data_IF_301778384361
#
_entry.id   IF_301778384361
#
_cell.length_a   1.000
_cell.length_b   1.000
_cell.length_c   1.000
_cell.angle_alpha   90.00
_cell.angle_beta   90.00
_cell.angle_gamma   90.00
#
_symmetry.space_group_name_H-M   'P 1'
#
loop_
_entity.id
_entity.type
_entity.pdbx_description
1 polymer ?
#
# COMPACT_ATOMS: atom_id res chain seq x y z
N UNK A 1 15.64 5.98 15.62
CA UNK A 1 13.97 6.21 16.31
C UNK A 1 13.66 4.69 15.54
N UNK A 2 12.39 4.48 16.56
CA UNK A 2 11.87 2.93 16.94
C UNK A 2 10.61 3.49 15.75
N UNK A 3 10.79 2.29 14.77
CA UNK A 3 9.78 2.80 13.76
C UNK A 3 9.30 1.34 13.24
N UNK A 4 8.41 0.77 12.67
CA UNK A 4 7.74 -0.25 12.29
C UNK A 4 6.89 -0.04 11.01
N UNK A 5 6.78 -0.99 10.11
CA UNK A 5 6.55 -0.64 8.35
C UNK A 5 5.68 -1.97 7.76
N UNK A 6 4.62 -1.59 7.65
CA UNK A 6 3.30 -2.65 7.00
C UNK A 6 3.20 -2.17 5.66
N UNK A 7 3.53 -3.06 4.55
CA UNK A 7 3.36 -3.56 3.17
C UNK A 7 1.72 -3.87 3.63
N UNK A 8 1.03 -3.23 2.82
CA UNK A 8 -0.43 -3.92 2.91
C UNK A 8 -0.66 -3.98 1.16
N UNK A 9 -1.03 -5.38 0.95
CA UNK A 9 -1.55 -5.65 -0.22
C UNK A 9 -3.13 -6.30 -0.64
N UNK A 10 -3.68 -5.35 -1.84
CA UNK A 10 -5.50 -5.44 -2.33
C UNK A 10 -5.36 -6.74 -3.52
N UNK A 11 -6.21 -7.11 -3.40
CA UNK A 11 -5.95 -8.15 -4.68
C UNK A 11 -7.06 -7.19 -6.01
N UNK A 12 -7.78 -6.15 -5.46
CA UNK A 12 -8.52 -4.80 -6.38
C UNK A 12 -8.65 -3.68 -5.96
N UNK A 13 -9.13 -2.91 -6.80
CA UNK A 13 -9.30 -1.44 -6.09
C UNK A 13 -10.18 -0.74 -5.63
N UNK A 14 -11.08 -1.86 -4.97
CA UNK A 14 -12.03 -1.57 -4.10
C UNK A 14 -11.67 -1.78 -2.44
N UNK A 15 -10.96 -2.56 -2.88
CA UNK A 15 -10.30 -3.00 -1.19
C UNK A 15 -9.12 -2.31 -0.39
N UNK A 16 -8.90 -1.99 -1.82
CA UNK A 16 -7.83 -0.59 -1.96
C UNK A 16 -8.65 0.49 -1.19
N UNK A 17 -9.11 1.09 -2.01
CA UNK A 17 -9.78 2.31 -1.89
C UNK A 17 -10.53 2.28 0.06
N UNK A 18 -11.36 1.07 0.17
CA UNK A 18 -11.69 1.42 1.14
C UNK A 18 -10.44 1.25 2.39
N UNK A 19 -9.62 0.55 2.32
CA UNK A 19 -8.52 0.35 3.40
C UNK A 19 -7.70 1.30 3.05
N UNK A 20 -7.64 2.27 2.16
CA UNK A 20 -7.26 3.42 2.12
C UNK A 20 -7.69 4.57 2.97
N UNK A 21 -9.23 4.93 2.84
CA UNK A 21 -10.36 5.26 3.98
C UNK A 21 -10.16 4.97 5.45
N UNK A 22 -9.75 3.55 5.70
CA UNK A 22 -9.75 2.93 7.27
C UNK A 22 -8.65 3.54 7.79
N UNK A 23 -7.58 3.67 6.87
CA UNK A 23 -6.32 3.78 7.55
C UNK A 23 -5.71 5.73 7.68
N UNK A 24 -7.01 6.38 6.76
CA UNK A 24 -6.53 7.78 7.10
C UNK A 24 -7.44 8.27 8.34
N UNK A 25 -8.38 7.41 8.80
CA UNK A 25 -9.12 7.80 10.33
C UNK A 25 -7.97 7.25 11.34
N UNK A 26 -7.05 7.15 11.34
CA UNK A 26 -5.99 6.45 12.19
C UNK A 26 -5.01 7.37 12.44
N UNK A 27 -4.70 8.62 12.98
CA UNK A 27 -3.71 9.20 13.03
C UNK A 27 -2.17 8.94 13.83
N UNK A 28 -2.29 7.66 13.90
CA UNK A 28 -0.67 6.77 14.54
C UNK A 28 -0.35 6.23 12.86
N UNK A 29 -0.79 6.13 11.80
CA UNK A 29 -0.43 5.48 10.80
C UNK A 29 -0.22 6.64 9.62
N UNK A 30 1.20 6.60 9.36
CA UNK A 30 1.63 7.86 8.34
C UNK A 30 2.14 6.88 6.66
N UNK A 31 1.25 6.94 5.38
CA UNK A 31 1.41 6.64 4.64
C UNK A 31 3.38 7.18 4.03
N UNK A 32 3.78 6.39 3.50
CA UNK A 32 5.13 5.84 2.84
C UNK A 32 5.12 5.74 1.63
N UNK A 33 4.44 5.32 0.99
CA UNK A 33 4.44 4.98 -0.05
C UNK A 33 3.18 4.10 -1.43
N UNK A 34 2.91 4.33 -2.56
CA UNK A 34 1.57 3.50 -2.96
C UNK A 34 2.21 3.44 -4.06
N UNK A 35 1.81 1.66 -4.32
CA UNK A 35 2.66 1.09 -5.12
C UNK A 35 1.71 -0.09 -5.90
N UNK A 36 2.03 -0.68 -7.15
CA UNK A 36 1.06 -1.94 -7.87
C UNK A 36 2.08 -2.78 -7.53
N UNK A 37 2.03 -3.78 -7.09
CA UNK A 37 2.59 -5.15 -7.11
C UNK A 37 2.63 -5.68 -8.24
N UNK A 38 4.19 -5.80 -9.42
CA UNK A 38 3.59 -6.72 -10.21
C UNK A 38 4.50 -8.24 -10.41
N UNK A 39 5.20 -8.53 -9.42
CA UNK A 39 6.10 -9.91 -9.03
C UNK A 39 5.30 -10.63 -7.91
N UNK A 40 5.39 -12.02 -7.85
CA UNK A 40 5.13 -12.39 -6.77
C UNK A 40 6.37 -12.33 -5.74
N UNK A 41 6.33 -12.62 -3.75
CA UNK A 41 6.80 -12.48 -3.12
C UNK A 41 6.75 -13.71 -2.13
N UNK A 42 8.22 -13.44 -1.17
CA UNK A 42 7.06 -14.21 -0.07
C UNK A 42 7.18 -13.59 0.85
N UNK A 43 6.30 -13.96 1.81
CA UNK A 43 6.00 -13.31 3.44
C UNK A 43 5.79 -14.07 4.07
N UNK A 44 6.93 -14.48 4.99
CA UNK A 44 7.35 -15.42 5.83
C UNK A 44 7.11 -16.96 4.92
N UNK A 45 5.69 -17.69 5.73
CA UNK A 45 5.31 -18.67 5.45
C UNK A 45 4.19 -18.39 4.23
N UNK A 46 3.95 -17.39 3.84
CA UNK A 46 2.72 -16.99 2.47
C UNK A 46 3.21 -16.41 1.25
N UNK A 47 3.22 -16.97 0.29
CA UNK A 47 3.45 -16.45 -1.19
C UNK A 47 2.32 -15.87 -1.03
N UNK A 48 2.58 -14.24 -1.68
CA UNK A 48 1.78 -13.25 -2.31
C UNK A 48 2.13 -13.63 -4.24
N UNK A 49 0.94 -13.86 -4.12
CA UNK A 49 1.27 -14.20 -5.65
C UNK A 49 0.80 -12.73 -6.47
N UNK A 50 1.58 -12.30 -7.24
CA UNK A 50 1.42 -10.65 -8.72
C UNK A 50 1.77 -11.10 -9.67
N UNK A 51 1.20 -10.61 -10.55
CA UNK A 51 1.65 -10.90 -11.92
C UNK A 51 1.42 -9.01 -12.74
N UNK A 52 2.04 -9.10 -13.65
CA UNK A 52 2.39 -7.76 -14.74
C UNK A 52 0.22 -7.82 -15.38
N UNK A 53 0.03 -8.91 -15.30
CA UNK A 53 -1.77 -8.78 -15.78
C UNK A 53 -2.67 -9.04 -14.82
N UNK A 54 -2.03 -9.44 -13.27
CA UNK A 54 -2.85 -9.65 -11.92
C UNK A 54 -2.13 -8.72 -11.24
N UNK A 55 -1.58 -7.65 -11.15
CA UNK A 55 -0.91 -7.10 -9.70
C UNK A 55 -1.75 -6.61 -8.71
N UNK A 56 -1.41 -6.44 -7.76
CA UNK A 56 -1.95 -6.21 -6.17
C UNK A 56 -1.52 -4.50 -5.78
N UNK A 57 -2.53 -4.44 -5.88
CA UNK A 57 -2.72 -2.78 -5.32
C UNK A 57 -1.99 -2.60 -3.68
N UNK A 58 -1.12 -1.68 -3.67
CA UNK A 58 -0.39 -1.77 -2.17
C UNK A 58 -0.11 -0.19 -1.86
N UNK A 59 0.26 -0.25 -0.07
CA UNK A 59 0.58 0.97 0.06
C UNK A 59 1.54 0.30 1.57
N UNK A 60 2.84 1.13 1.34
CA UNK A 60 3.03 1.28 3.04
C UNK A 60 2.80 2.21 3.70
N UNK A 61 2.58 2.04 5.11
CA UNK A 61 2.38 2.35 6.36
C UNK A 61 3.22 2.43 7.06
N UNK A 62 3.33 3.11 8.10
CA UNK A 62 4.61 3.32 9.14
C UNK A 62 3.98 3.61 11.09
N UNK A 63 4.06 2.89 11.47
CA UNK A 63 3.81 3.48 13.02
C UNK A 63 5.08 3.45 13.69
N UNK A 64 5.10 4.76 14.42
CA UNK A 64 6.27 5.10 14.89
C UNK A 64 6.12 5.39 16.59
N UNK A 65 7.47 5.71 17.34
CA UNK A 65 7.37 5.39 18.96
C UNK A 65 7.66 7.55 18.73
N UNK A 66 7.47 8.27 17.85
CA UNK A 66 7.52 9.65 18.22
C UNK A 66 6.32 10.22 17.23
N UNK A 67 5.73 9.44 16.72
CA UNK A 67 4.72 10.45 16.12
C UNK A 67 2.90 9.76 16.27
N UNK A 68 1.69 9.87 16.58
CA UNK A 68 1.16 11.34 16.71
C UNK A 68 1.86 11.59 18.16
N UNK A 69 1.68 11.13 19.00
CA UNK A 69 2.75 11.18 20.50
C UNK A 69 3.78 9.92 20.97
N UNK A 70 4.37 10.90 21.66
CA UNK A 70 5.64 10.24 22.43
C UNK A 70 4.47 8.76 22.75
N UNK A 71 5.16 7.52 22.54
CA UNK A 71 4.69 5.52 22.80
C UNK A 71 5.94 5.23 23.16
N UNK A 72 5.84 3.93 23.96
CA UNK A 72 7.05 2.83 24.17
C UNK A 72 6.94 2.03 22.99
N UNK A 73 8.05 1.49 22.83
CA UNK A 73 8.09 0.23 21.99
C UNK A 73 6.79 -0.85 21.72
N UNK A 74 6.53 -1.15 22.95
CA UNK A 74 5.41 -2.51 23.28
C UNK A 74 4.42 -1.84 22.90
N UNK A 75 3.78 -0.30 22.83
CA UNK A 75 2.63 0.40 22.37
C UNK A 75 2.91 0.31 20.85
N UNK A 76 4.19 0.19 19.84
CA UNK A 76 4.52 0.68 18.74
C UNK A 76 3.75 -0.69 18.33
N UNK A 77 4.44 -2.02 18.91
CA UNK A 77 4.30 -3.18 18.37
C UNK A 77 2.81 -3.82 18.61
N UNK A 78 2.03 -3.26 19.66
CA UNK A 78 0.67 -3.49 19.65
C UNK A 78 0.15 -3.13 18.78
N UNK A 79 0.18 -1.40 18.56
CA UNK A 79 -0.31 -0.99 17.42
C UNK A 79 0.00 -1.62 16.10
N UNK A 80 1.06 -2.33 15.68
CA UNK A 80 1.05 -2.93 14.69
C UNK A 80 0.42 -4.46 14.29
N UNK A 81 0.36 -5.02 15.66
CA UNK A 81 -0.19 -6.59 16.06
C UNK A 81 -2.47 -6.06 15.48
N UNK A 82 -2.27 -4.70 16.18
CA UNK A 82 -4.01 -4.46 15.88
C UNK A 82 -4.24 -4.74 14.44
N UNK A 83 -3.19 -3.73 13.51
CA UNK A 83 -3.81 -3.20 12.32
C UNK A 83 -3.22 -4.58 11.28
N UNK A 84 -2.45 -5.76 11.74
CA UNK A 84 -2.58 -7.26 11.11
C UNK A 84 -3.40 -7.83 11.13
N UNK A 85 -4.26 -7.70 12.53
CA UNK A 85 -5.28 -8.28 12.91
C UNK A 85 -6.96 -7.69 12.32
N UNK A 86 -7.06 -6.37 11.70
CA UNK A 86 -8.05 -6.20 10.92
C UNK A 86 -8.51 -7.16 10.02
N UNK A 87 -9.88 -7.18 10.20
CA UNK A 87 -10.67 -8.04 9.28
C UNK A 87 -10.35 -8.43 7.70
N UNK A 88 -9.36 -7.02 6.73
CA UNK A 88 -9.15 -6.41 5.66
C UNK A 88 -7.96 -7.83 5.90
N UNK A 89 -7.40 -8.22 6.24
CA UNK A 89 -6.34 -9.34 6.31
C UNK A 89 -6.42 -10.56 6.72
N UNK A 90 -7.13 -10.65 7.68
CA UNK A 90 -7.89 -11.78 8.51
C UNK A 90 -8.70 -12.78 8.05
N UNK A 91 -9.42 -11.46 6.61
CA UNK A 91 -10.56 -12.90 6.10
C UNK A 91 -9.70 -12.92 5.00
N UNK A 92 -9.54 -14.89 4.59
CA UNK A 92 -9.08 -15.36 3.54
C UNK A 92 -9.67 -15.21 2.33
N UNK A 93 -11.15 -14.98 2.30
CA UNK A 93 -11.88 -14.83 1.25
C UNK A 93 -11.34 -13.00 0.60
N UNK A 94 -11.08 -12.39 1.03
CA UNK A 94 -10.65 -11.08 0.62
C UNK A 94 -9.45 -11.28 -0.67
N UNK A 95 -8.68 -12.42 -0.08
CA UNK A 95 -7.41 -12.30 -0.95
C UNK A 95 -6.49 -11.12 -0.29
N UNK A 96 -6.59 -10.16 0.55
CA UNK A 96 -5.23 -9.10 1.28
C UNK A 96 -4.44 -9.96 1.71
N UNK A 97 -3.29 -9.26 1.81
CA UNK A 97 -1.95 -9.26 2.81
C UNK A 97 -2.01 -7.95 3.63
N UNK A 98 -0.99 -8.31 4.65
CA UNK A 98 -0.55 -7.35 5.46
C UNK A 98 1.29 -7.94 5.60
N UNK A 99 2.46 -7.37 5.83
CA UNK A 99 3.41 -7.86 5.73
C UNK A 99 4.51 -6.58 6.72
N UNK A 100 5.29 -7.28 7.20
CA UNK A 100 6.26 -6.05 8.09
C UNK A 100 6.90 -6.41 7.34
N UNK A 101 8.16 -5.23 6.88
CA UNK A 101 9.31 -4.90 6.15
C UNK A 101 10.29 -6.03 6.08
N UNK A 102 10.42 -6.78 7.66
CA UNK A 102 11.49 -7.19 8.25
C UNK A 102 11.33 -8.85 7.88
N UNK A 103 9.70 -8.98 7.04
CA UNK A 103 9.40 -10.29 6.76
C UNK A 103 9.49 -10.07 5.74
N UNK A 104 9.43 -9.40 4.66
CA UNK A 104 9.68 -8.73 3.41
C UNK A 104 11.31 -8.96 3.42
N UNK A 105 12.13 -8.00 4.04
CA UNK A 105 13.38 -8.28 3.99
C UNK A 105 14.57 -9.40 3.82
N UNK A 106 13.57 -10.42 5.19
CA UNK A 106 14.22 -11.60 5.25
C UNK A 106 13.93 -12.59 3.73
N UNK A 107 13.04 -12.59 3.32
CA UNK A 107 13.22 -13.19 1.83
C UNK A 107 14.20 -12.17 0.87
N UNK A 108 14.16 -10.95 0.78
CA UNK A 108 15.12 -10.51 -0.47
C UNK A 108 16.79 -10.67 0.39
N UNK A 109 17.11 -10.78 1.21
CA UNK A 109 18.15 -10.81 1.94
C UNK A 109 18.62 -12.32 1.19
N UNK A 110 17.51 -13.52 1.42
CA UNK A 110 18.04 -14.51 0.96
C UNK A 110 18.17 -14.95 -0.37
N UNK A 111 17.42 -14.09 -1.41
CA UNK A 111 17.51 -14.67 -2.76
C UNK A 111 18.62 -13.39 -3.47
N UNK A 112 18.91 -11.93 -2.81
CA UNK A 112 19.53 -11.33 -3.40
C UNK A 112 20.21 -10.36 -2.30
N UNK A 113 21.63 -10.06 -2.66
CA UNK A 113 22.63 -9.57 -2.25
C UNK A 113 22.69 -8.03 -1.43
N UNK A 114 21.37 -7.49 -1.37
CA UNK A 114 21.57 -6.15 -0.87
C UNK A 114 20.02 -5.83 -0.44
N UNK A 115 20.06 -5.39 0.84
CA UNK A 115 18.85 -5.17 1.55
C UNK A 115 17.98 -3.97 0.71
N UNK A 116 16.80 -4.05 -0.13
CA UNK A 116 16.49 -2.78 -0.29
C UNK A 116 14.78 -2.45 0.16
N UNK A 117 13.89 -1.89 -0.06
CA UNK A 117 12.24 -1.88 -0.39
C UNK A 117 12.07 -2.63 -1.25
N UNK A 118 11.06 -3.24 -1.67
CA UNK A 118 10.17 -4.10 -2.24
C UNK A 118 11.04 -3.94 -3.65
N UNK A 119 11.73 -4.10 -4.02
CA UNK A 119 12.44 -3.75 -5.24
C UNK A 119 11.73 -3.26 -6.96
N UNK A 120 12.20 -2.08 -7.26
CA UNK A 120 11.46 -1.51 -8.39
C UNK A 120 11.43 -2.46 -9.40
N UNK A 121 11.91 -4.01 -9.77
CA UNK A 121 11.86 -4.36 -10.67
C UNK A 121 10.50 -5.67 -9.69
N UNK A 122 9.97 -5.17 -8.85
CA UNK A 122 8.84 -5.82 -8.47
C UNK A 122 7.34 -4.88 -9.07
N UNK A 123 7.60 -3.84 -8.34
CA UNK A 123 6.92 -3.04 -7.93
C UNK A 123 6.80 -2.13 -8.35
N UNK A 124 6.04 -0.93 -9.16
CA UNK A 124 5.67 0.36 -10.08
C UNK A 124 5.48 1.27 -8.88
N UNK A 125 6.00 2.31 -7.98
CA UNK A 125 5.76 3.30 -7.29
C UNK A 125 5.42 4.63 -7.36
N UNK A 126 4.37 4.93 -6.96
CA UNK A 126 3.81 6.02 -6.79
C UNK A 126 3.29 7.08 -5.94
N UNK A 127 3.83 8.30 -6.11
CA UNK A 127 3.30 9.59 -4.85
C UNK A 127 1.90 9.69 -4.25
N UNK A 128 1.57 9.17 -5.37
CA UNK A 128 -0.20 9.28 -4.56
C UNK A 128 -0.93 8.09 -4.96
N UNK A 129 -2.11 7.45 -3.61
CA UNK A 129 -3.05 7.00 -4.17
C UNK A 129 -4.05 7.18 -5.79
N UNK A 130 -4.65 8.36 -6.25
CA UNK A 130 -4.95 8.58 -7.51
C UNK A 130 -3.91 8.53 -8.54
N UNK A 131 -2.81 8.11 -7.95
CA UNK A 131 -1.81 8.34 -9.41
C UNK A 131 -1.79 6.85 -9.77
N UNK A 132 -1.65 5.93 -8.42
CA UNK A 132 -2.08 3.89 -8.68
C UNK A 132 -3.43 4.17 -9.66
N UNK A 133 -4.55 4.89 -9.04
CA UNK A 133 -6.18 4.41 -9.39
C UNK A 133 -5.87 4.59 -10.65
N UNK A 134 -5.04 5.98 -11.74
CA UNK A 134 -5.26 6.43 -12.98
C UNK A 134 -4.29 5.35 -13.64
N UNK A 135 -3.43 5.09 -13.60
CA UNK A 135 -2.53 4.40 -14.11
C UNK A 135 -3.11 2.45 -14.02
N UNK A 136 -3.20 2.00 -13.72
CA UNK A 136 -4.26 1.20 -13.05
C UNK A 136 -5.08 1.03 -14.39
N UNK A 137 -6.39 1.83 -14.28
CA UNK A 137 -7.33 2.42 -15.27
C UNK A 137 -6.85 2.37 -16.80
N UNK A 138 -5.51 3.15 -16.94
CA UNK A 138 -5.16 3.39 -18.50
C UNK A 138 -4.54 2.06 -19.14
N UNK A 139 -3.99 1.44 -17.83
CA UNK A 139 -3.61 0.06 -18.15
C UNK A 139 -4.66 -0.86 -18.50
N UNK A 140 -5.63 -0.72 -18.14
CA UNK A 140 -6.96 -1.46 -18.46
C UNK A 140 -6.56 -3.25 -17.16
N UNK A 141 -6.33 -2.71 -15.93
CA UNK A 141 -5.98 -3.59 -14.85
C UNK A 141 -7.85 -3.53 -14.42
N UNK A 142 -8.02 -2.68 -14.16
CA UNK A 142 -9.66 -2.41 -14.29
C UNK A 142 -10.67 -1.78 -15.38
N UNK A 143 -11.67 -1.91 -14.96
CA UNK A 143 -12.44 -0.97 -16.11
C UNK A 143 -13.60 -0.78 -15.10
N UNK A 144 -13.71 0.49 -15.74
CA UNK A 144 -15.39 1.42 -14.93
C UNK A 144 -16.78 0.44 -14.64
N UNK A 145 -16.93 -0.67 -15.14
CA UNK A 145 -17.99 -1.48 -15.88
C UNK A 145 -18.13 -2.31 -14.68
N UNK A 146 -16.52 -2.73 -13.71
CA UNK A 146 -16.61 -3.43 -13.03
C UNK A 146 -16.32 -2.78 -11.48
N UNK A 147 -16.42 -1.40 -11.34
CA UNK A 147 -17.06 -1.05 -10.33
C UNK A 147 -18.46 -0.61 -10.03
N UNK A 148 -18.73 -1.06 -8.51
CA UNK A 148 -20.15 -0.74 -8.01
C UNK A 148 -20.56 1.30 -8.31
N UNK A 149 -21.63 1.01 -8.80
CA UNK A 149 -22.07 2.53 -8.96
C UNK A 149 -21.78 3.51 -8.04
N UNK A 150 -22.17 3.17 -6.45
CA UNK A 150 -22.10 3.88 -4.88
C UNK A 150 -20.50 4.72 -5.37
N UNK A 151 -19.25 3.70 -5.67
CA UNK A 151 -18.17 3.76 -6.09
C UNK A 151 -17.46 4.72 -7.05
N UNK A 152 -18.13 4.41 -7.63
CA UNK A 152 -17.63 5.18 -9.45
C UNK A 152 -17.42 6.49 -9.41
N UNK A 153 -17.89 7.09 -8.65
CA UNK A 153 -17.57 8.67 -8.22
C UNK A 153 -16.53 8.61 -7.70
N UNK A 154 -16.23 8.22 -6.68
CA UNK A 154 -15.28 8.43 -6.37
C UNK A 154 -14.20 8.30 -6.77
N UNK A 155 -14.32 6.96 -7.81
CA UNK A 155 -13.06 6.61 -8.89
C UNK A 155 -12.24 7.21 -9.52
N UNK A 156 -13.87 8.04 -10.09
CA UNK A 156 -13.47 8.82 -11.41
C UNK A 156 -12.83 10.26 -10.83
N UNK A 157 -13.52 10.36 -9.53
CA UNK A 157 -12.44 11.65 -8.75
C UNK A 157 -11.20 11.64 -8.81
N UNK A 158 -10.60 10.32 -8.31
CA UNK A 158 -9.35 9.61 -8.30
C UNK A 158 -8.61 9.64 -9.59
N UNK A 159 -9.05 9.07 -10.54
CA UNK A 159 -8.38 8.98 -12.00
C UNK A 159 -8.42 10.79 -12.28
N UNK A 160 -9.22 11.48 -12.14
CA UNK A 160 -9.10 12.90 -12.55
C UNK A 160 -7.87 13.65 -11.75
N UNK A 161 -8.38 13.35 -10.37
CA UNK A 161 -7.29 13.77 -9.48
C UNK A 161 -5.24 13.45 -9.79
N UNK A 162 -4.93 12.12 -10.47
CA UNK A 162 -4.18 11.50 -11.32
C UNK A 162 -3.46 12.19 -12.03
N UNK A 163 -4.37 12.97 -12.83
CA UNK A 163 -3.78 13.70 -14.11
C UNK A 163 -3.25 15.09 -13.68
N UNK A 164 -3.52 15.02 -12.54
CA UNK A 164 -3.22 16.61 -12.57
C UNK A 164 -1.42 16.62 -12.48
N UNK A 165 -0.54 17.17 -13.41
CA UNK A 165 1.12 17.48 -12.68
C UNK A 165 1.22 17.57 -11.22
N UNK A 166 2.59 17.20 -10.98
CA UNK A 166 2.81 17.66 -9.89
C UNK A 166 3.14 18.80 -9.74
N UNK A 167 2.76 19.85 -9.11
CA UNK A 167 3.47 21.04 -9.12
C UNK A 167 4.28 21.49 -8.45
N UNK A 168 5.44 21.36 -8.78
CA UNK A 168 7.04 21.98 -8.51
C UNK A 168 6.63 22.63 -7.72
N UNK A 169 6.99 22.58 -6.26
CA UNK A 169 7.28 23.29 -5.19
C UNK A 169 7.69 24.47 -5.21
N UNK A 170 8.93 24.04 -5.81
CA UNK A 170 10.72 24.80 -6.09
C UNK A 170 10.07 26.13 -7.04
N UNK A 171 9.06 25.55 -7.97
CA UNK A 171 8.80 26.49 -8.81
C UNK A 171 7.39 27.70 -8.31
N UNK A 172 7.23 27.72 -7.49
CA UNK A 172 5.96 28.17 -6.59
C UNK A 172 6.48 29.17 -5.27
N UNK A 173 7.72 29.24 -5.34
CA UNK A 173 8.62 30.04 -4.65
C UNK A 173 9.16 31.20 -5.06
N UNK A 174 8.91 31.42 -6.58
CA UNK A 174 9.39 32.80 -7.30
C UNK A 174 8.43 33.32 -7.67
#
# INVERSE_FOLDING_TARGET
MYKKYLYCFFNNILEFDKALSAVTSYRFLIFQSYFLLLKSIQCNDTTITATPEQPLFGFCVSISKSFPEKRSPEEVDKDVEKVCNWEFFTDKSRGNFICTMEAIENYFASKYPYPSPLKQDFANYFDTASKVIKYAYEKGIFTMDSIPDDFKSAIKAAIKLGSFPVIDMDKLAT
#
